data_IF_335535386192
#
_entry.id   IF_335535386192
#
_cell.length_a   1.000
_cell.length_b   1.000
_cell.length_c   1.000
_cell.angle_alpha   90.00
_cell.angle_beta   90.00
_cell.angle_gamma   90.00
#
_symmetry.space_group_name_H-M   'P 1'
#
loop_
_entity.id
_entity.type
_entity.pdbx_description
1 polymer ?
#
# COMPACT_ATOMS: atom_id res chain seq x y z
N UNK A 1 -8.92 -19.74 -19.89
CA UNK A 1 -9.31 -18.63 -19.81
C UNK A 1 -8.72 -18.12 -18.69
N UNK A 2 -8.06 -16.62 -18.56
CA UNK A 2 -7.52 -15.89 -17.75
C UNK A 2 -7.78 -14.28 -17.88
N UNK A 3 -8.75 -14.04 -16.41
CA UNK A 3 -9.49 -12.43 -16.32
C UNK A 3 -8.65 -12.42 -14.78
N UNK A 4 -8.52 -10.74 -15.27
CA UNK A 4 -7.54 -9.93 -13.99
C UNK A 4 -8.77 -8.79 -13.86
N UNK A 5 -8.71 -8.75 -12.28
CA UNK A 5 -9.53 -7.57 -11.94
C UNK A 5 -8.80 -7.03 -10.83
N UNK A 6 -9.11 -5.34 -10.57
CA UNK A 6 -8.02 -4.62 -10.19
C UNK A 6 -9.55 -4.27 -8.85
N UNK A 7 -8.64 -4.95 -7.30
CA UNK A 7 -9.85 -4.28 -6.20
C UNK A 7 -9.01 -4.03 -5.32
N UNK A 8 -9.32 -3.08 -4.00
CA UNK A 8 -8.65 -2.82 -3.16
C UNK A 8 -7.84 -4.20 -2.08
N UNK A 9 -7.08 -4.09 -1.83
CA UNK A 9 -6.32 -5.74 -1.14
C UNK A 9 -7.28 -6.49 -0.02
N UNK A 10 -8.42 -5.42 0.70
CA UNK A 10 -9.23 -6.07 1.39
C UNK A 10 -10.58 -6.63 0.57
N UNK A 11 -10.84 -6.00 -0.14
CA UNK A 11 -12.14 -6.45 -1.61
C UNK A 11 -11.66 -8.07 -2.02
N UNK A 12 -10.14 -7.89 -2.19
CA UNK A 12 -9.83 -8.82 -3.16
C UNK A 12 -9.46 -10.22 -2.25
N UNK A 13 -9.78 -10.07 -0.96
CA UNK A 13 -9.25 -11.22 -0.16
C UNK A 13 -10.55 -12.15 0.34
N UNK A 14 -11.50 -10.92 0.77
CA UNK A 14 -13.13 -11.28 0.42
C UNK A 14 -13.41 -12.33 -0.78
N UNK A 15 -13.35 -11.21 -2.01
CA UNK A 15 -13.70 -12.37 -3.31
C UNK A 15 -12.75 -14.01 -2.94
N UNK A 16 -11.97 -13.73 -2.65
CA UNK A 16 -11.16 -15.20 -2.94
C UNK A 16 -11.61 -16.12 -1.76
N UNK A 17 -12.35 -15.56 -0.72
CA UNK A 17 -12.75 -16.10 0.50
C UNK A 17 -14.74 -16.73 -0.26
N UNK A 18 -15.35 -15.78 -0.54
CA UNK A 18 -15.96 -16.05 -1.38
C UNK A 18 -16.18 -16.48 -2.51
N UNK A 19 -14.79 -17.12 -3.00
CA UNK A 19 -14.57 -18.08 -3.91
C UNK A 19 -15.00 -17.48 -5.71
N UNK A 20 -15.03 -16.18 -5.84
CA UNK A 20 -14.87 -15.56 -6.90
C UNK A 20 -13.86 -15.00 -7.78
N UNK A 21 -12.33 -15.05 -6.50
CA UNK A 21 -11.83 -14.76 -7.51
C UNK A 21 -10.74 -15.77 -6.67
N UNK A 22 -9.55 -17.18 -8.20
CA UNK A 22 -9.05 -18.16 -7.45
C UNK A 22 -7.91 -17.98 -6.77
N UNK A 23 -7.33 -16.65 -6.96
CA UNK A 23 -6.13 -16.01 -6.28
C UNK A 23 -6.35 -14.67 -6.60
N UNK A 24 -5.38 -13.83 -5.54
CA UNK A 24 -5.60 -12.71 -5.55
C UNK A 24 -3.72 -12.27 -4.80
N UNK A 25 -2.81 -11.25 -5.66
CA UNK A 25 -2.32 -10.01 -4.97
C UNK A 25 -2.35 -9.14 -4.14
N UNK A 26 -2.20 -8.94 -2.79
CA UNK A 26 -2.55 -8.46 -1.78
C UNK A 26 -1.43 -7.78 -0.83
N UNK A 27 -1.92 -6.98 -0.62
CA UNK A 27 -1.30 -6.00 0.88
C UNK A 27 -1.45 -7.49 1.90
N UNK A 28 -0.47 -7.62 2.41
CA UNK A 28 -0.92 -9.24 3.67
C UNK A 28 -0.99 -8.28 5.07
N UNK A 29 -0.97 -7.75 4.84
CA UNK A 29 -1.12 -6.57 6.11
C UNK A 29 -2.82 -6.76 6.97
N UNK A 30 -4.13 -7.00 5.99
CA UNK A 30 -5.20 -7.02 5.80
C UNK A 30 -5.38 -7.93 6.95
N UNK A 31 -6.71 -7.45 7.47
CA UNK A 31 -7.51 -8.23 8.80
C UNK A 31 -7.64 -9.78 8.57
N UNK A 32 -7.74 -10.20 7.35
CA UNK A 32 -8.58 -11.27 7.24
C UNK A 32 -7.56 -12.40 6.42
N UNK A 33 -6.32 -12.16 6.53
CA UNK A 33 -5.18 -12.66 5.82
C UNK A 33 -5.20 -14.48 6.44
N UNK A 34 -5.33 -13.96 7.71
CA UNK A 34 -5.11 -15.32 8.43
C UNK A 34 -6.40 -16.56 7.72
N UNK A 35 -7.08 -16.44 7.29
CA UNK A 35 -8.71 -16.86 6.70
C UNK A 35 -7.69 -17.58 5.71
N UNK A 36 -6.72 -17.43 4.69
CA UNK A 36 -6.47 -17.47 3.71
C UNK A 36 -5.37 -18.27 3.57
N UNK A 37 -5.08 -19.27 2.45
CA UNK A 37 -3.45 -19.54 2.32
C UNK A 37 -2.45 -18.55 1.48
N UNK A 38 -1.45 -17.87 2.03
CA UNK A 38 -0.63 -17.00 1.45
C UNK A 38 0.71 -17.45 1.54
N UNK A 39 1.44 -16.43 0.55
CA UNK A 39 2.60 -16.66 0.44
C UNK A 39 3.01 -15.27 0.46
N UNK A 40 4.20 -14.45 0.90
CA UNK A 40 4.90 -13.68 0.85
C UNK A 40 5.83 -13.70 -0.61
N UNK A 41 5.71 -12.22 -1.40
CA UNK A 41 6.39 -12.42 -2.83
C UNK A 41 7.22 -10.83 -2.84
N UNK A 42 6.34 -10.27 -2.01
CA UNK A 42 7.97 -8.90 -1.70
C UNK A 42 7.11 -8.17 -0.56
N UNK A 43 8.23 -7.08 -0.17
CA UNK A 43 8.47 -6.29 1.05
C UNK A 43 8.38 -4.88 0.79
N UNK A 44 7.76 -4.30 0.82
CA UNK A 44 7.63 -2.18 0.39
C UNK A 44 8.06 -1.65 1.61
N UNK A 45 8.90 -0.56 1.75
CA UNK A 45 8.71 0.06 2.48
C UNK A 45 7.86 1.28 2.21
N UNK A 46 6.95 2.17 3.12
CA UNK A 46 6.52 3.34 2.64
C UNK A 46 7.98 4.69 3.11
N UNK A 47 7.34 5.21 2.02
CA UNK A 47 8.18 6.32 1.65
C UNK A 47 6.69 7.77 2.15
N UNK A 48 7.40 8.61 2.59
CA UNK A 48 6.69 9.89 2.61
C UNK A 48 7.35 10.49 1.08
N UNK A 49 6.28 11.29 0.30
CA UNK A 49 6.29 12.05 -1.08
C UNK A 49 5.90 12.86 -0.95
N UNK A 50 6.43 14.10 -1.30
CA UNK A 50 6.42 15.65 -1.99
C UNK A 50 6.95 15.61 -3.05
N UNK A 51 6.56 17.54 -3.44
CA UNK A 51 6.96 18.29 -4.65
C UNK A 51 8.62 18.16 -4.31
N UNK A 52 9.44 18.12 -5.33
CA UNK A 52 10.62 19.01 -5.11
C UNK A 52 11.30 20.11 -3.92
N UNK A 53 10.08 20.81 -4.80
CA UNK A 53 9.96 22.09 -3.87
C UNK A 53 9.32 22.48 -2.27
N UNK A 54 9.03 21.25 -1.80
CA UNK A 54 8.08 20.94 -0.54
C UNK A 54 9.44 21.47 0.53
N UNK A 55 9.07 22.35 1.79
CA UNK A 55 10.06 22.76 2.66
C UNK A 55 10.22 21.57 3.35
N UNK A 56 9.77 20.16 3.49
CA UNK A 56 10.44 18.90 3.84
C UNK A 56 11.51 17.99 2.48
N UNK A 57 11.21 18.35 1.40
CA UNK A 57 12.44 17.76 0.72
C UNK A 57 13.68 17.46 0.53
N UNK A 58 14.28 18.08 1.84
CA UNK A 58 15.70 18.10 1.50
C UNK A 58 15.88 17.32 3.54
N UNK A 59 14.77 16.67 3.45
CA UNK A 59 15.38 15.88 4.87
C UNK A 59 15.39 14.10 4.34
N UNK A 60 16.35 14.14 5.19
CA UNK A 60 16.76 12.64 5.38
C UNK A 60 16.00 11.42 5.44
N UNK A 61 15.41 12.02 6.63
CA UNK A 61 13.86 11.11 6.77
C UNK A 61 13.00 12.01 7.56
N UNK A 62 11.94 11.43 8.14
CA UNK A 62 10.54 12.04 8.02
C UNK A 62 10.21 10.92 9.40
N UNK A 63 9.92 11.52 10.63
CA UNK A 63 9.24 10.99 11.64
C UNK A 63 7.64 11.57 11.82
N UNK A 64 6.73 10.67 12.02
CA UNK A 64 5.34 11.15 11.96
C UNK A 64 5.15 12.04 12.88
N UNK A 65 5.80 12.72 13.74
CA UNK A 65 5.43 13.56 14.58
C UNK A 65 5.74 14.84 14.38
N UNK A 66 6.67 15.08 12.87
CA UNK A 66 6.74 16.23 12.07
C UNK A 66 5.85 16.53 10.92
N UNK A 67 4.97 15.56 11.03
CA UNK A 67 3.31 15.50 10.18
C UNK A 67 2.49 15.93 10.66
N UNK A 68 2.90 16.80 11.76
CA UNK A 68 1.10 16.88 12.61
C UNK A 68 0.36 17.70 12.07
N UNK A 69 0.96 18.84 11.38
CA UNK A 69 0.34 19.81 10.67
C UNK A 69 0.60 19.80 8.90
N UNK A 70 1.43 18.70 8.80
CA UNK A 70 1.09 18.73 7.25
C UNK A 70 -0.09 18.51 6.73
N UNK A 71 -0.36 19.25 5.02
CA UNK A 71 -2.15 18.73 4.75
C UNK A 71 -1.55 17.52 3.75
N UNK A 72 -2.05 16.38 4.02
CA UNK A 72 -2.17 14.83 3.48
C UNK A 72 -3.29 14.33 2.49
N UNK A 73 -2.26 13.74 1.35
CA UNK A 73 -3.39 12.73 0.69
C UNK A 73 -3.17 11.64 1.01
N UNK A 74 -4.32 11.33 1.15
CA UNK A 74 -4.09 9.64 1.31
C UNK A 74 -5.08 8.36 0.80
N UNK A 75 -4.71 7.29 0.51
CA UNK A 75 -5.58 6.15 -0.19
C UNK A 75 -7.05 6.35 0.61
N UNK A 76 -7.64 5.83 0.52
CA UNK A 76 -9.58 5.98 1.10
C UNK A 76 -9.24 5.18 2.26
N UNK A 77 -10.01 4.90 3.39
CA UNK A 77 -9.84 3.96 4.45
C UNK A 77 -10.12 2.83 4.86
N UNK A 78 -10.53 2.24 3.62
CA UNK A 78 -10.50 0.74 3.40
C UNK A 78 -9.56 0.64 3.07
N UNK A 79 -8.43 1.39 2.82
CA UNK A 79 -6.88 0.62 1.85
C UNK A 79 -6.20 0.07 3.86
N UNK A 80 -5.54 -1.08 3.61
CA UNK A 80 -4.27 -1.96 4.50
C UNK A 80 -3.57 -0.81 4.47
N UNK A 81 -2.88 0.20 3.36
CA UNK A 81 -2.11 0.93 4.31
C UNK A 81 -2.28 2.29 4.64
N UNK A 82 -3.65 2.78 4.68
CA UNK A 82 -3.97 3.57 5.85
C UNK A 82 -4.38 3.28 6.92
N UNK A 83 -5.18 1.89 7.09
CA UNK A 83 -5.21 1.09 8.51
C UNK A 83 -3.93 1.07 8.79
N UNK A 84 -2.73 1.12 8.66
CA UNK A 84 -1.49 1.08 9.35
C UNK A 84 -0.89 2.36 9.38
N UNK A 85 -0.72 3.32 8.55
CA UNK A 85 -0.60 4.70 9.00
C UNK A 85 -1.47 5.21 9.85
N UNK A 86 -2.96 4.98 9.66
CA UNK A 86 -3.75 5.48 11.29
C UNK A 86 -3.35 4.57 12.19
N UNK A 87 -2.59 3.35 12.39
CA UNK A 87 -2.22 2.95 13.64
C UNK A 87 -1.12 3.48 14.28
N UNK A 88 0.10 3.64 12.98
CA UNK A 88 1.39 4.26 13.47
C UNK A 88 1.47 5.58 14.19
N UNK A 89 0.30 6.51 13.20
CA UNK A 89 0.28 7.97 13.63
C UNK A 89 -0.47 7.83 15.06
N UNK A 90 -1.46 7.34 15.45
CA UNK A 90 -1.61 7.16 16.80
C UNK A 90 -0.86 6.41 17.68
N UNK A 91 -0.31 5.87 17.63
CA UNK A 91 1.07 5.14 18.13
C UNK A 91 1.94 6.30 19.22
N UNK A 92 2.21 7.23 17.82
CA UNK A 92 2.68 8.68 18.07
C UNK A 92 2.18 10.26 18.95
N UNK A 93 0.70 9.44 19.03
CA UNK A 93 0.36 10.68 19.68
C UNK A 93 -0.32 11.42 18.39
N UNK A 94 -0.04 11.35 17.13
CA UNK A 94 -0.24 12.54 15.96
C UNK A 94 -1.78 12.23 15.67
N UNK A 95 -2.44 13.16 15.34
CA UNK A 95 -3.63 13.06 14.19
C UNK A 95 -3.16 13.46 12.98
N UNK A 96 -3.40 13.10 12.05
CA UNK A 96 -2.86 13.16 10.97
C UNK A 96 -3.47 14.76 9.86
N UNK A 97 -3.42 15.06 9.49
CA UNK A 97 -3.78 16.61 8.87
C UNK A 97 -4.31 15.89 7.49
N UNK A 98 -5.35 15.00 7.29
CA UNK A 98 -5.74 14.68 5.86
C UNK A 98 -7.00 15.83 5.60
N UNK A 99 -6.92 15.98 4.03
CA UNK A 99 -7.53 16.76 3.16
C UNK A 99 -8.43 16.36 2.17
N UNK A 100 -7.98 14.91 1.79
CA UNK A 100 -8.43 14.75 0.44
C UNK A 100 -8.27 13.00 0.91
N UNK A 101 -9.16 11.99 0.65
CA UNK A 101 -8.79 11.07 0.23
C UNK A 101 -9.22 10.50 -0.77
N UNK A 102 -8.23 9.12 -1.77
CA UNK A 102 -8.91 8.51 -2.47
C UNK A 102 -8.55 7.23 -3.21
N UNK A 103 -9.37 6.76 -4.39
CA UNK A 103 -8.26 5.61 -4.53
C UNK A 103 -7.70 5.60 -5.91
N UNK A 104 -7.39 6.67 -6.14
CA UNK A 104 -6.53 7.09 -7.33
C UNK A 104 -4.92 7.20 -7.39
N UNK A 105 -4.37 6.31 -7.79
CA UNK A 105 -2.68 6.33 -7.33
C UNK A 105 -2.34 7.98 -8.30
N UNK A 106 -2.62 7.68 -9.45
CA UNK A 106 -2.76 9.04 -10.29
C UNK A 106 -2.90 10.58 -10.06
N UNK A 107 -3.51 10.32 -8.95
CA UNK A 107 -5.07 11.69 -8.33
C UNK A 107 -3.36 11.71 -7.19
N UNK A 108 -3.40 11.35 -6.50
CA UNK A 108 -2.27 11.22 -5.27
C UNK A 108 -0.56 12.12 -5.61
N UNK A 109 -0.43 11.25 -7.24
CA UNK A 109 0.73 11.63 -7.43
C UNK A 109 1.07 13.47 -8.02
N UNK A 110 -0.53 13.57 -9.08
CA UNK A 110 -0.48 14.67 -9.07
C UNK A 110 -0.74 15.77 -8.19
N UNK A 111 -1.51 15.69 -7.17
CA UNK A 111 -1.70 16.73 -6.51
C UNK A 111 -0.43 17.22 -5.46
N UNK A 112 0.49 15.92 -4.90
CA UNK A 112 1.97 16.12 -4.58
C UNK A 112 2.62 16.78 -5.47
N UNK A 113 2.71 16.58 -6.53
CA UNK A 113 3.39 17.17 -8.09
C UNK A 113 2.89 18.96 -7.49
N UNK A 114 1.90 19.24 -7.66
CA UNK A 114 1.23 20.66 -6.73
C UNK A 114 2.14 21.57 -6.10
N UNK A 115 2.77 20.69 -5.64
CA UNK A 115 3.88 21.22 -4.20
C UNK A 115 3.62 21.63 -2.98
N UNK A 116 1.88 21.48 -2.06
CA UNK A 116 1.61 21.94 -1.12
C UNK A 116 1.26 20.58 -0.36
N UNK A 117 1.04 19.68 -0.73
CA UNK A 117 0.61 18.60 0.07
C UNK A 117 1.83 17.08 -0.02
N UNK A 118 1.43 16.47 1.24
CA UNK A 118 2.48 15.42 1.29
C UNK A 118 1.76 13.94 0.80
N UNK A 119 2.03 12.95 0.73
CA UNK A 119 1.54 11.56 1.17
C UNK A 119 2.55 10.41 1.09
N UNK A 120 1.88 8.98 1.04
CA UNK A 120 2.44 7.91 1.47
C UNK A 120 2.56 6.94 0.06
N UNK A 121 3.71 6.66 -0.31
CA UNK A 121 3.97 5.82 -1.38
C UNK A 121 4.79 4.74 -1.05
N UNK A 122 4.48 3.38 -1.78
CA UNK A 122 6.00 2.51 -1.55
C UNK A 122 6.98 2.75 -2.53
N UNK A 123 7.96 2.60 -1.85
CA UNK A 123 9.55 2.90 -2.42
C UNK A 123 9.49 2.75 -3.94
N UNK A 124 8.75 1.75 -4.38
CA UNK A 124 9.21 1.21 -5.81
C UNK A 124 8.41 2.11 -6.90
N UNK A 125 7.47 2.47 -6.07
CA UNK A 125 6.48 4.05 -6.91
C UNK A 125 7.25 5.01 -7.30
N UNK A 126 8.05 5.44 -5.72
CA UNK A 126 8.92 6.77 -5.69
C UNK A 126 9.78 6.63 -6.81
N UNK A 127 10.76 5.48 -6.92
CA UNK A 127 11.41 5.37 -7.86
C UNK A 127 10.87 5.24 -9.62
N UNK A 128 10.04 5.23 -9.76
CA UNK A 128 9.31 5.06 -10.83
C UNK A 128 9.01 6.88 -11.44
N UNK A 129 9.17 7.56 -10.31
CA UNK A 129 8.97 8.46 -10.45
C UNK A 129 9.68 9.68 -10.17
N UNK A 130 10.85 10.15 -10.89
CA UNK A 130 12.00 10.53 -10.70
C UNK A 130 11.77 12.63 -10.28
N UNK A 131 10.42 13.12 -10.63
CA UNK A 131 9.64 14.06 -9.97
C UNK A 131 9.44 14.06 -9.00
N UNK A 132 9.23 13.59 -8.00
CA UNK A 132 8.78 13.12 -6.48
C UNK A 132 9.93 13.00 -5.65
N UNK A 133 10.05 13.46 -4.81
CA UNK A 133 11.12 13.16 -3.57
C UNK A 133 10.34 12.45 -2.65
N UNK A 134 10.99 11.28 -2.60
CA UNK A 134 11.08 10.24 -1.43
C UNK A 134 11.40 10.29 -0.28
N UNK A 135 10.69 10.29 0.98
CA UNK A 135 11.77 10.03 2.07
C UNK A 135 11.78 9.69 3.24
N UNK A 136 12.31 8.66 3.41
CA UNK A 136 12.11 7.38 4.16
C UNK A 136 11.53 8.20 5.63
N UNK A 137 10.31 6.58 6.37
CA UNK A 137 9.97 7.22 6.84
C UNK A 137 10.52 6.32 8.05
N UNK A 138 11.03 6.95 9.93
CA UNK A 138 11.77 6.47 10.45
C UNK A 138 10.22 6.56 12.12
N UNK A 139 10.35 5.10 12.17
CA UNK A 139 10.57 4.17 11.83
C UNK A 139 10.34 3.60 10.99
N UNK A 140 11.00 2.73 10.28
CA UNK A 140 10.42 2.10 8.99
C UNK A 140 9.08 1.80 9.03
N UNK A 141 8.46 1.71 8.13
CA UNK A 141 6.69 1.13 7.60
C UNK A 141 6.34 0.27 6.53
N UNK A 142 7.16 -1.21 7.32
CA UNK A 142 7.09 -2.17 5.90
C UNK A 142 5.24 -2.70 5.42
N UNK A 143 5.52 -2.93 4.41
CA UNK A 143 4.25 -3.65 4.00
C UNK A 143 4.24 -4.82 3.33
N UNK A 144 3.99 -5.89 3.61
CA UNK A 144 4.41 -7.43 2.61
C UNK A 144 2.76 -7.37 1.83
N UNK A 145 3.86 -7.88 0.67
CA UNK A 145 2.94 -8.21 -0.69
C UNK A 145 2.67 -9.71 -0.66
N UNK A 146 1.63 -10.17 -0.67
CA UNK A 146 1.52 -11.37 -0.93
C UNK A 146 0.47 -11.95 -2.18
N UNK A 147 0.90 -13.42 -2.33
CA UNK A 147 -0.36 -13.91 -2.88
C UNK A 147 -1.24 -14.90 -2.17
N UNK A 148 -2.52 -14.64 -2.09
CA UNK A 148 -3.67 -15.35 -1.59
C UNK A 148 -4.34 -16.31 -2.43
N UNK A 149 -4.89 -17.42 -1.72
CA UNK A 149 -5.92 -18.36 -1.99
C UNK A 149 -6.83 -18.99 -1.04
N UNK A 150 -7.96 -19.54 -1.24
CA UNK A 150 -8.32 -20.11 -0.30
C UNK A 150 -8.13 -21.19 0.61
N UNK A 151 -7.93 -21.00 1.62
CA UNK A 151 -7.67 -22.87 2.12
C UNK A 151 -8.47 -23.75 2.13
N UNK A 152 -7.97 -24.66 2.10
CA UNK A 152 -8.95 -26.43 1.61
C UNK A 152 -9.63 -26.42 0.12
N UNK A 153 -9.77 -25.37 -0.64
CA UNK A 153 -9.71 -25.30 -1.74
C UNK A 153 -9.11 -26.37 -2.72
N UNK A 154 -9.04 -27.36 -3.71
CA UNK A 154 -8.15 -27.56 -4.63
C UNK A 154 -8.31 -26.62 -5.25
N UNK A 155 -7.17 -26.25 -6.09
CA UNK A 155 -6.98 -24.72 -7.12
C UNK A 155 -6.91 -25.32 -8.55
N UNK A 156 -7.64 -24.67 -9.37
CA UNK A 156 -7.64 -25.22 -10.69
C UNK A 156 -6.18 -24.70 -11.11
N UNK A 157 -5.88 -26.00 -12.33
CA UNK A 157 -4.46 -25.96 -12.86
C UNK A 157 -3.66 -24.73 -13.21
N UNK A 158 -4.90 -23.60 -13.73
CA UNK A 158 -3.96 -22.54 -14.13
C UNK A 158 -3.59 -21.68 -13.00
N UNK A 159 -4.53 -21.86 -11.97
CA UNK A 159 -3.92 -20.84 -10.33
C UNK A 159 -2.60 -21.87 -9.64
N UNK A 160 -2.76 -23.04 -10.03
CA UNK A 160 -1.43 -23.85 -9.48
C UNK A 160 -0.13 -23.15 -10.72
N UNK A 161 -0.69 -22.92 -11.64
CA UNK A 161 0.59 -22.82 -12.64
C UNK A 161 1.41 -21.54 -11.77
N UNK A 162 0.16 -20.68 -11.90
CA UNK A 162 0.35 -19.33 -11.54
C UNK A 162 1.16 -18.91 -9.99
N UNK A 163 0.77 -19.41 -9.09
CA UNK A 163 1.07 -19.68 -7.30
C UNK A 163 2.40 -20.38 -7.76
N UNK A 164 2.78 -21.19 -8.56
CA UNK A 164 4.17 -21.91 -8.96
C UNK A 164 5.68 -21.21 -9.73
N UNK A 165 4.92 -19.65 -10.77
CA UNK A 165 5.71 -19.13 -10.93
C UNK A 165 6.18 -17.97 -10.29
N UNK A 166 5.39 -17.12 -9.32
CA UNK A 166 4.98 -16.73 -8.12
C UNK A 166 6.13 -17.02 -7.48
N UNK A 167 6.10 -18.64 -7.18
CA UNK A 167 7.20 -18.75 -6.09
C UNK A 167 8.51 -19.02 -6.36
N UNK A 168 8.69 -19.26 -7.76
CA UNK A 168 9.81 -19.11 -8.75
C UNK A 168 10.80 -17.99 -8.56
N UNK A 169 9.80 -16.38 -8.35
CA UNK A 169 10.43 -14.97 -8.68
C UNK A 169 11.13 -14.72 -7.23
#
# INVERSE_FOLDING_TARGET
DFRLFEFGSIKACELVLEEKLDIAIVNAEQPAIDKCNSRIIDTEDLYFCVAPDHPLAEQKTILLTMLANEPLILFNTDSVQVMTLTRQFKAVGVTPHVILNTSQITTLINMVKSGHVGTFLYRSIVEAHPDLIGIPVMPSIEQRIGVIWKKGKHQNTTAEKVIKYIENF
#
